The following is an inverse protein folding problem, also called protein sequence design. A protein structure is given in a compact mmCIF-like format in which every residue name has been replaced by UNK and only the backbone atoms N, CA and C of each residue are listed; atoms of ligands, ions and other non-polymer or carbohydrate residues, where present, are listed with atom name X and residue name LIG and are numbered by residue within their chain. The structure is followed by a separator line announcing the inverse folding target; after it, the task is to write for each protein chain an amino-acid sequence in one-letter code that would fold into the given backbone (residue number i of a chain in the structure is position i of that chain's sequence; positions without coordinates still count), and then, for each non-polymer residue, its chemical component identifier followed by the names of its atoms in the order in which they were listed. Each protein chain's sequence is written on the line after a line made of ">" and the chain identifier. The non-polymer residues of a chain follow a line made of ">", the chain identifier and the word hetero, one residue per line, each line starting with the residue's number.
data_IF_378166305163
#
_entry.id   IF_378166305163
#
_cell.length_a   1.000
_cell.length_b   1.000
_cell.length_c   1.000
_cell.angle_alpha   90.00
_cell.angle_beta   90.00
_cell.angle_gamma   90.00
#
_symmetry.space_group_name_H-M   'P 1'
#
loop_
_entity.id
_entity.type
_entity.pdbx_description
1 polymer ?
#
# COMPACT_ATOMS: atom_id res chain seq x y z
N UNK A 1 61.65 -6.35 -8.89
CA UNK A 1 60.46 -5.92 -8.87
C UNK A 1 59.37 -7.22 -9.34
N UNK A 2 58.47 -7.76 -8.24
CA UNK A 2 57.49 -8.49 -8.29
C UNK A 2 56.43 -7.77 -9.41
N UNK A 3 55.72 -8.09 -10.48
CA UNK A 3 54.71 -7.42 -11.31
C UNK A 3 53.66 -8.17 -11.28
N UNK A 4 53.60 -9.31 -10.30
CA UNK A 4 52.00 -9.38 -10.04
C UNK A 4 51.58 -9.73 -9.17
N UNK A 5 50.72 -9.72 -8.98
CA UNK A 5 49.87 -9.77 -8.25
C UNK A 5 49.42 -11.04 -7.18
N UNK A 6 50.06 -11.56 -5.73
CA UNK A 6 49.91 -12.87 -5.31
C UNK A 6 48.49 -13.16 -5.57
N UNK A 7 48.21 -14.42 -5.62
CA UNK A 7 46.57 -14.59 -6.07
C UNK A 7 46.28 -16.15 -5.27
N UNK A 8 45.94 -16.27 -3.92
CA UNK A 8 45.45 -17.36 -3.69
C UNK A 8 44.79 -18.17 -4.53
N UNK A 9 44.81 -19.39 -4.54
CA UNK A 9 44.22 -20.20 -5.64
C UNK A 9 43.33 -20.70 -5.25
N UNK A 10 43.40 -21.14 -3.62
CA UNK A 10 41.79 -21.48 -2.26
C UNK A 10 41.02 -20.51 -2.20
N UNK A 11 41.12 -19.37 -2.71
CA UNK A 11 39.99 -17.83 -2.60
C UNK A 11 39.00 -18.18 -2.50
N UNK A 12 38.18 -18.94 -1.46
CA UNK A 12 36.75 -18.95 -1.23
C UNK A 12 35.97 -18.08 -1.33
N UNK A 13 35.40 -17.29 -2.09
CA UNK A 13 34.53 -16.23 -2.09
C UNK A 13 33.16 -16.77 -1.56
N UNK A 14 32.66 -16.48 -0.31
CA UNK A 14 31.40 -16.89 0.18
C UNK A 14 30.64 -15.47 0.43
N UNK A 15 29.53 -15.85 -0.47
CA UNK A 15 28.70 -14.94 -0.89
C UNK A 15 27.46 -15.34 0.27
N UNK A 16 27.01 -14.65 0.93
CA UNK A 16 25.93 -14.68 2.04
C UNK A 16 24.60 -14.29 1.31
N UNK A 17 23.81 -15.23 1.09
CA UNK A 17 22.14 -14.99 0.34
C UNK A 17 21.34 -14.77 1.08
N UNK A 18 21.09 -15.19 2.34
CA UNK A 18 20.56 -15.09 3.30
C UNK A 18 19.33 -13.75 3.18
N UNK A 19 20.38 -12.64 3.36
CA UNK A 19 19.16 -11.32 3.72
C UNK A 19 18.61 -11.58 2.41
N UNK A 20 19.16 -11.73 0.87
CA UNK A 20 18.64 -11.70 -0.29
C UNK A 20 17.32 -12.35 -0.27
N UNK A 21 17.15 -13.70 0.43
CA UNK A 21 16.21 -15.02 0.09
C UNK A 21 15.39 -14.11 0.91
N UNK A 22 15.46 -13.35 2.28
CA UNK A 22 14.77 -13.25 3.32
C UNK A 22 13.92 -11.98 2.77
N UNK A 23 14.13 -10.89 1.97
CA UNK A 23 14.28 -9.97 1.30
C UNK A 23 12.85 -10.39 0.44
N UNK A 24 13.30 -10.76 -0.58
CA UNK A 24 12.41 -11.65 -1.77
C UNK A 24 11.26 -12.31 -1.40
N UNK A 25 11.59 -12.93 0.31
CA UNK A 25 10.23 -13.77 0.93
C UNK A 25 9.34 -12.64 1.33
N UNK A 26 9.72 -11.69 1.86
CA UNK A 26 8.74 -10.64 2.22
C UNK A 26 8.60 -9.17 1.68
N UNK A 27 8.95 -9.33 0.18
CA UNK A 27 8.26 -8.54 -0.75
C UNK A 27 6.96 -8.62 -0.45
N UNK A 28 6.45 -7.46 -0.41
CA UNK A 28 4.73 -7.09 -0.56
C UNK A 28 4.73 -6.04 -1.24
N UNK A 29 3.87 -6.88 -2.53
CA UNK A 29 3.67 -6.06 -3.65
C UNK A 29 2.13 -5.18 -3.40
N UNK A 30 1.94 -4.12 -3.35
CA UNK A 30 0.39 -3.19 -2.89
C UNK A 30 0.14 -3.23 -5.15
N UNK A 31 -1.04 -4.06 -5.41
CA UNK A 31 -1.46 -4.23 -6.11
C UNK A 31 -2.08 -3.05 -6.75
N UNK A 32 -1.70 -2.21 -7.57
CA UNK A 32 -2.07 -1.40 -8.81
C UNK A 32 -3.39 -1.38 -9.33
N UNK A 33 -4.11 -2.01 -8.90
CA UNK A 33 -5.45 -2.58 -8.83
C UNK A 33 -6.31 -1.19 -8.54
N UNK A 34 -7.75 -1.30 -9.35
CA UNK A 34 -8.69 -0.04 -8.64
C UNK A 34 -9.25 -0.39 -7.55
N UNK A 35 -9.06 0.54 -6.76
CA UNK A 35 -9.19 -0.47 -5.01
C UNK A 35 -10.86 -0.11 -5.34
N UNK A 36 -10.96 -1.62 -3.99
CA UNK A 36 -12.87 -1.66 -4.30
C UNK A 36 -13.53 0.22 -3.44
N UNK A 37 -14.66 0.10 -3.30
CA UNK A 37 -15.22 1.45 -2.88
C UNK A 37 -15.84 0.94 -1.45
N UNK A 38 -15.18 2.41 -1.00
CA UNK A 38 -15.22 2.08 0.58
C UNK A 38 -16.54 1.58 1.30
N UNK A 39 -16.28 0.92 2.52
CA UNK A 39 -17.41 0.93 3.65
C UNK A 39 -18.03 1.47 4.10
N UNK A 40 -19.51 2.28 4.31
CA UNK A 40 -19.85 3.09 5.32
C UNK A 40 -20.39 2.52 6.23
N UNK A 41 -19.22 2.72 7.70
CA UNK A 41 -20.19 2.31 8.71
C UNK A 41 -21.35 3.12 9.36
N UNK A 42 -22.42 3.24 9.15
CA UNK A 42 -23.37 3.86 9.18
C UNK A 42 -23.79 3.80 10.37
N UNK A 43 -23.30 2.80 11.28
CA UNK A 43 -23.97 3.23 12.76
C UNK A 43 -22.92 4.23 13.65
N UNK A 44 -22.46 4.72 12.86
CA UNK A 44 -20.97 5.72 13.52
C UNK A 44 -21.28 6.52 12.81
N UNK A 45 -21.96 6.95 11.55
CA UNK A 45 -22.47 8.29 10.77
C UNK A 45 -23.49 8.62 11.38
N UNK A 46 -23.22 10.30 12.26
CA UNK A 46 -23.85 11.33 12.89
C UNK A 46 -24.80 12.09 12.10
N UNK A 47 -25.47 12.79 11.91
CA UNK A 47 -26.18 14.07 11.28
C UNK A 47 -26.67 14.81 12.72
N UNK A 48 -25.91 15.91 13.32
CA UNK A 48 -26.28 17.35 13.63
C UNK A 48 -26.76 18.61 12.95
N UNK A 49 -27.37 19.44 13.77
CA UNK A 49 -27.82 21.19 13.23
C UNK A 49 -27.09 21.30 11.54
N UNK A 50 -25.93 21.22 12.22
CA UNK A 50 -24.61 21.85 11.21
C UNK A 50 -23.52 21.64 10.99
N UNK A 51 -23.60 20.01 11.07
CA UNK A 51 -22.49 19.25 11.04
C UNK A 51 -22.88 17.60 10.19
N UNK A 52 -22.22 17.00 9.82
CA UNK A 52 -22.69 15.42 9.24
C UNK A 52 -21.29 14.56 9.67
N UNK A 53 -20.85 14.10 10.27
CA UNK A 53 -19.92 12.81 10.69
C UNK A 53 -20.59 11.27 9.79
N UNK A 54 -19.68 11.46 8.92
CA UNK A 54 -19.73 10.08 7.62
C UNK A 54 -18.65 9.29 7.90
N UNK A 55 -18.65 8.21 8.64
CA UNK A 55 -17.52 7.04 8.86
C UNK A 55 -17.55 6.29 8.45
N UNK A 56 -16.24 5.57 7.54
CA UNK A 56 -15.75 4.50 6.40
C UNK A 56 -14.79 3.82 7.01
N UNK A 57 -14.60 2.91 6.46
CA UNK A 57 -13.20 1.78 6.23
C UNK A 57 -12.93 1.97 4.88
N UNK A 58 -11.43 1.42 4.59
CA UNK A 58 -11.52 0.79 3.07
C UNK A 58 -11.70 -0.99 3.27
N UNK A 59 -11.50 -1.38 1.93
CA UNK A 59 -11.87 -2.84 1.67
C UNK A 59 -10.31 -3.29 1.71
N UNK A 60 -10.41 -4.42 2.71
CA UNK A 60 -9.10 -4.96 2.91
C UNK A 60 -8.88 -6.46 1.78
N UNK A 61 -8.67 -5.17 0.01
CA UNK A 61 -8.58 -6.36 -1.09
C UNK A 61 -7.10 -6.29 -1.51
N UNK A 62 -6.33 -5.66 -0.63
CA UNK A 62 -4.74 -5.83 -0.98
C UNK A 62 -4.56 -4.41 -1.71
N UNK A 63 -5.20 -3.65 -2.52
CA UNK A 63 -4.85 -2.48 -2.93
C UNK A 63 -4.19 -1.75 -2.09
N UNK A 64 -3.15 -0.41 -2.84
CA UNK A 64 -3.08 0.40 -2.40
C UNK A 64 -4.12 1.84 -2.69
N UNK A 65 -4.10 2.16 -1.75
CA UNK A 65 -5.03 3.58 -1.36
C UNK A 65 -4.56 5.15 -1.27
N UNK A 66 -4.28 6.10 -2.39
CA UNK A 66 -3.91 7.23 -1.75
C UNK A 66 -4.50 8.10 -1.21
N UNK A 67 -5.62 7.95 -1.39
CA UNK A 67 -7.25 8.70 -1.04
C UNK A 67 -8.28 8.56 -1.02
N UNK A 68 -9.37 9.24 -0.80
CA UNK A 68 -10.37 9.05 -0.62
C UNK A 68 -11.47 10.95 -1.51
N UNK A 69 -12.01 10.39 -2.48
CA UNK A 69 -13.29 11.47 -2.67
C UNK A 69 -14.60 11.26 -1.93
N UNK A 70 -15.27 12.51 -1.28
CA UNK A 70 -16.54 12.48 -0.63
C UNK A 70 -17.47 13.52 -1.17
N UNK A 71 -18.53 12.97 -2.02
CA UNK A 71 -19.32 14.06 -2.60
C UNK A 71 -20.51 13.76 -1.94
N UNK A 72 -21.11 15.01 -1.24
CA UNK A 72 -22.52 14.97 -0.87
C UNK A 72 -23.39 15.96 -1.84
N UNK A 73 -24.30 15.43 -2.08
CA UNK A 73 -25.62 15.49 -2.70
C UNK A 73 -26.61 16.37 -1.72
N UNK A 74 -26.82 17.50 -2.53
CA UNK A 74 -28.09 18.58 -1.84
C UNK A 74 -29.26 18.02 -1.85
N UNK A 75 -29.65 17.17 -2.61
CA UNK A 75 -30.67 16.32 -2.49
C UNK A 75 -31.72 16.89 -3.65
N UNK A 76 -31.79 18.14 -3.91
CA UNK A 76 -32.20 18.75 -5.34
C UNK A 76 -32.22 18.22 -6.97
N UNK A 77 -33.20 17.93 -7.12
CA UNK A 77 -33.26 16.99 -8.22
C UNK A 77 -32.71 18.22 -9.04
N UNK A 78 -31.95 18.98 -9.27
CA UNK A 78 -31.42 19.95 -10.28
C UNK A 78 -31.58 19.59 -11.96
N UNK A 79 -32.07 18.11 -12.35
CA UNK A 79 -32.71 17.37 -13.32
C UNK A 79 -31.77 18.03 -14.30
N UNK A 80 -30.68 17.05 -14.78
CA UNK A 80 -29.72 17.25 -16.11
C UNK A 80 -30.26 16.18 -16.82
#
# INVERSE_FOLDING_TARGET
>A
MKTKPDVDPEFVLNLDTKHLQYCIETLDFAQLKVPSPPIIDAAGCSAENNSVTVLWRPCLDGCSIDGYSLEIDNGRDDGK
#
